data_IF_943405330498
#
_entry.id   IF_943405330498
#
_cell.length_a   1.000
_cell.length_b   1.000
_cell.length_c   1.000
_cell.angle_alpha   90.00
_cell.angle_beta   90.00
_cell.angle_gamma   90.00
#
_symmetry.space_group_name_H-M   'P 1'
#
loop_
_entity.id
_entity.type
_entity.pdbx_description
1 polymer ?
#
# COMPACT_ATOMS: atom_id res chain seq x y z
N UNK A 1 -46.80 10.21 -1.76
CA UNK A 1 -46.93 9.62 -0.19
C UNK A 1 -46.19 7.93 -0.54
N UNK A 2 -47.10 6.86 -1.38
CA UNK A 2 -46.47 5.88 -0.78
C UNK A 2 -45.03 5.73 -1.31
N UNK A 3 -44.55 6.27 -2.49
CA UNK A 3 -43.25 6.50 -3.48
C UNK A 3 -42.69 6.86 -2.40
N UNK A 4 -42.47 8.24 -1.41
CA UNK A 4 -42.07 8.43 -0.49
C UNK A 4 -41.37 8.00 0.70
N UNK A 5 -42.82 6.82 1.18
CA UNK A 5 -42.06 6.17 2.36
C UNK A 5 -42.00 4.78 1.56
N UNK A 6 -41.61 4.33 0.44
CA UNK A 6 -40.84 3.31 -0.29
C UNK A 6 -39.40 3.80 -0.21
N UNK A 7 -39.26 5.12 -0.57
CA UNK A 7 -37.63 5.67 -0.41
C UNK A 7 -37.57 5.64 0.89
N UNK A 8 -38.18 6.03 1.93
CA UNK A 8 -37.53 6.49 3.13
C UNK A 8 -37.16 4.74 3.90
N UNK A 9 -37.88 4.24 3.52
CA UNK A 9 -37.51 2.51 3.83
C UNK A 9 -36.44 1.31 3.37
N UNK A 10 -36.76 2.17 1.90
CA UNK A 10 -34.88 1.78 1.26
C UNK A 10 -33.65 2.56 2.38
N UNK A 11 -34.24 3.82 2.64
CA UNK A 11 -32.90 4.30 3.18
C UNK A 11 -32.38 4.06 4.24
N UNK A 12 -33.42 3.82 5.35
CA UNK A 12 -33.27 2.92 6.68
C UNK A 12 -32.89 1.97 6.87
N UNK A 13 -33.50 1.08 6.09
CA UNK A 13 -33.28 -0.52 6.18
C UNK A 13 -32.39 -1.19 5.50
N UNK A 14 -31.95 -0.57 4.28
CA UNK A 14 -31.06 -0.81 3.13
C UNK A 14 -31.47 -1.69 2.09
N UNK A 15 -33.08 -1.95 2.54
CA UNK A 15 -33.54 -3.44 1.37
C UNK A 15 -33.56 -2.36 0.14
N UNK A 16 -33.35 -3.27 -0.89
CA UNK A 16 -33.37 -3.18 -2.74
C UNK A 16 -34.60 -3.42 -2.99
N UNK A 17 -35.10 -4.65 -1.92
CA UNK A 17 -36.62 -5.44 -3.04
C UNK A 17 -37.69 -4.80 -2.71
N UNK A 18 -38.22 -4.29 -3.70
CA UNK A 18 -39.12 -3.42 -4.05
C UNK A 18 -40.45 -4.05 -3.57
N UNK A 19 -40.53 -5.23 -4.14
CA UNK A 19 -41.76 -6.00 -3.71
C UNK A 19 -41.55 -6.07 -2.05
N UNK A 20 -40.74 -6.52 -1.18
CA UNK A 20 -40.54 -6.52 0.43
C UNK A 20 -40.97 -5.82 0.38
N UNK A 21 -40.47 -4.46 0.39
CA UNK A 21 -40.85 -2.86 0.80
C UNK A 21 -42.30 -2.76 0.64
N UNK A 22 -42.84 -2.70 -0.32
CA UNK A 22 -44.57 -2.67 -0.56
C UNK A 22 -45.45 -3.43 0.64
N UNK A 23 -44.67 -5.02 0.41
CA UNK A 23 -45.21 -5.85 1.39
C UNK A 23 -45.03 -5.22 3.05
N UNK A 24 -44.14 -4.86 3.20
CA UNK A 24 -43.91 -4.46 4.32
C UNK A 24 -45.04 -3.49 4.77
N UNK A 25 -45.14 -2.22 3.69
CA UNK A 25 -45.69 -1.16 4.07
C UNK A 25 -46.85 -1.36 3.77
N UNK A 26 -47.64 -2.83 3.31
CA UNK A 26 -48.91 -3.19 3.38
C UNK A 26 -49.14 -3.14 4.69
N UNK A 27 -48.39 -4.79 5.06
CA UNK A 27 -48.72 -5.12 6.11
C UNK A 27 -48.77 -4.18 7.70
N UNK A 28 -48.19 -3.15 7.30
CA UNK A 28 -47.88 -1.72 8.33
C UNK A 28 -48.78 -0.99 8.21
N UNK A 29 -50.12 -0.87 7.23
CA UNK A 29 -50.79 -0.02 6.96
C UNK A 29 -50.05 1.26 6.79
N UNK A 30 -48.78 1.37 5.95
CA UNK A 30 -48.98 3.08 6.12
C UNK A 30 -47.57 3.32 7.20
N UNK A 31 -47.95 2.79 8.34
CA UNK A 31 -46.55 3.22 9.91
C UNK A 31 -45.32 2.68 9.70
N UNK A 32 -43.86 3.72 9.25
CA UNK A 32 -42.82 3.70 9.26
C UNK A 32 -42.44 2.60 10.05
N UNK A 33 -42.55 2.53 11.28
CA UNK A 33 -41.73 2.07 12.36
C UNK A 33 -42.13 1.04 12.13
N UNK A 34 -43.81 0.27 12.32
CA UNK A 34 -43.75 -1.04 12.07
C UNK A 34 -43.48 -1.60 11.11
N UNK A 35 -42.98 -1.12 9.52
CA UNK A 35 -42.60 -1.59 8.12
C UNK A 35 -40.92 -2.03 8.56
N UNK A 36 -39.98 -1.12 9.21
CA UNK A 36 -38.76 -1.47 9.79
C UNK A 36 -38.84 -2.46 10.77
N UNK A 37 -39.33 -2.71 11.92
CA UNK A 37 -39.55 -3.41 12.95
C UNK A 37 -40.04 -4.69 11.91
N UNK A 38 -40.66 -4.76 11.17
CA UNK A 38 -41.02 -6.26 9.74
C UNK A 38 -40.21 -6.85 9.22
N UNK A 39 -39.18 -5.82 8.44
CA UNK A 39 -38.01 -6.08 7.16
C UNK A 39 -37.24 -6.25 8.53
N UNK A 40 -36.57 -5.76 9.43
CA UNK A 40 -35.07 -6.39 10.47
C UNK A 40 -35.69 -7.71 11.13
N UNK A 41 -36.82 -7.51 11.78
CA UNK A 41 -37.02 -9.37 12.40
C UNK A 41 -37.02 -9.94 11.22
N UNK A 42 -37.61 -10.01 10.04
CA UNK A 42 -37.28 -10.77 9.19
C UNK A 42 -36.06 -11.53 8.06
N UNK A 43 -35.23 -10.39 8.59
CA UNK A 43 -33.56 -10.76 8.26
C UNK A 43 -33.47 -11.73 9.78
N UNK A 44 -33.72 -11.89 10.69
CA UNK A 44 -32.77 -12.41 11.86
C UNK A 44 -33.24 -14.48 11.93
N UNK A 45 -33.98 -14.60 10.62
CA UNK A 45 -33.93 -15.93 10.91
C UNK A 45 -32.27 -16.87 9.81
N UNK A 46 -31.88 -17.65 10.75
CA UNK A 46 -30.64 -17.92 10.19
C UNK A 46 -30.77 -19.44 9.10
N UNK A 47 -30.02 -19.20 8.53
CA UNK A 47 -29.55 -21.11 7.32
C UNK A 47 -28.17 -20.87 7.61
N UNK A 48 -27.73 -22.11 7.91
CA UNK A 48 -26.30 -22.82 7.52
C UNK A 48 -25.68 -22.76 6.10
N UNK A 49 -24.74 -22.69 6.34
CA UNK A 49 -23.72 -23.19 5.26
C UNK A 49 -23.98 -23.08 3.84
N UNK A 50 -23.66 -21.94 3.05
CA UNK A 50 -22.96 -22.33 1.96
C UNK A 50 -21.62 -21.75 2.02
N UNK A 51 -20.35 -21.91 1.28
CA UNK A 51 -19.29 -21.17 1.32
C UNK A 51 -19.09 -20.18 -0.09
N UNK A 52 -18.34 -19.40 0.07
CA UNK A 52 -18.11 -17.79 -1.07
C UNK A 52 -19.05 -16.94 -1.16
N UNK A 53 -18.24 -16.04 -1.03
CA UNK A 53 -18.70 -14.15 -1.39
C UNK A 53 -18.64 -13.56 0.14
N UNK A 54 -17.96 -12.78 0.75
CA UNK A 54 -17.61 -11.56 0.95
C UNK A 54 -16.23 -10.86 0.74
N UNK A 55 -15.97 -10.28 0.00
CA UNK A 55 -16.45 -8.25 -0.41
C UNK A 55 -16.65 -8.35 -1.85
N UNK A 56 -17.85 -7.13 -1.81
CA UNK A 56 -17.90 -7.10 -3.06
C UNK A 56 -18.25 -5.48 -2.75
N UNK A 57 -17.64 -4.89 -2.34
CA UNK A 57 -18.49 -2.94 -2.57
C UNK A 57 -19.03 -3.08 -4.06
N UNK A 58 -19.91 -2.08 -3.77
CA UNK A 58 -20.82 -1.96 -4.76
C UNK A 58 -20.07 -0.82 -5.46
N UNK A 59 -19.66 -1.37 -7.16
CA UNK A 59 -19.56 -0.40 -8.62
C UNK A 59 -20.71 -0.27 -8.96
N UNK A 60 -20.10 1.42 -8.20
CA UNK A 60 -20.97 2.53 -9.90
C UNK A 60 -20.32 2.16 -11.12
N UNK A 61 -20.91 2.12 -11.82
CA UNK A 61 -20.74 1.77 -13.30
C UNK A 61 -19.79 2.51 -14.49
N UNK A 62 -18.71 1.74 -14.95
CA UNK A 62 -18.10 2.21 -16.31
C UNK A 62 -17.54 0.79 -16.55
N UNK A 63 -18.43 0.34 -17.33
CA UNK A 63 -18.33 -0.73 -18.63
C UNK A 63 -17.28 -0.62 -19.53
N UNK A 64 -16.04 -0.74 -19.93
CA UNK A 64 -14.83 -0.58 -20.84
C UNK A 64 -13.94 -1.78 -20.29
N UNK A 65 -14.01 -3.05 -20.41
CA UNK A 65 -12.69 -3.89 -20.55
C UNK A 65 -12.88 -4.30 -21.81
N UNK A 66 -11.40 -3.69 -22.64
CA UNK A 66 -11.11 -4.41 -23.76
C UNK A 66 -10.50 -5.54 -23.40
N UNK A 67 -11.31 -6.70 -23.82
CA UNK A 67 -10.96 -8.34 -24.41
C UNK A 67 -10.05 -8.28 -24.99
N UNK A 68 -8.40 -8.37 -24.99
CA UNK A 68 -7.50 -8.76 -26.03
C UNK A 68 -7.40 -10.62 -26.07
N UNK A 69 -8.62 -10.68 -26.56
CA UNK A 69 -8.69 -11.72 -27.21
C UNK A 69 -7.65 -12.32 -29.03
N UNK A 70 -7.06 -13.40 -28.72
CA UNK A 70 -6.42 -13.47 -29.88
C UNK A 70 -7.27 -14.23 -30.94
N UNK A 71 -7.71 -13.69 -31.79
CA UNK A 71 -8.28 -14.26 -32.55
C UNK A 71 -7.40 -13.62 -33.87
N UNK A 72 -6.85 -14.94 -34.39
CA UNK A 72 -6.69 -15.13 -35.90
C UNK A 72 -7.80 -15.49 -36.65
N UNK A 73 -8.18 -14.33 -37.84
CA UNK A 73 -9.52 -14.39 -38.50
C UNK A 73 -8.74 -15.50 -39.95
N UNK A 74 -9.77 -16.15 -39.97
CA UNK A 74 -8.86 -17.16 -40.80
C UNK A 74 -10.03 -16.72 -42.27
N UNK A 75 -9.53 -15.80 -43.55
CA UNK A 75 -10.81 -15.52 -44.47
C UNK A 75 -10.74 -16.55 -45.20
N UNK A 76 -11.75 -17.66 -45.15
CA UNK A 76 -12.21 -18.16 -46.21
C UNK A 76 -12.94 -17.30 -47.28
N UNK A 77 -12.76 -17.99 -48.44
CA UNK A 77 -13.33 -17.85 -50.08
C UNK A 77 -14.68 -18.38 -49.81
N UNK A 78 -15.42 -16.94 -50.78
CA UNK A 78 -15.92 -17.95 -51.73
C UNK A 78 -17.19 -16.56 -52.17
N UNK A 79 -17.41 -16.47 -53.50
CA UNK A 79 -17.59 -15.96 -54.81
C UNK A 79 -18.82 -15.25 -54.79
N UNK A 80 -18.28 -13.90 -55.87
CA UNK A 80 -19.75 -13.39 -56.34
C UNK A 80 -20.00 -13.64 -57.64
N UNK A 81 -21.07 -13.67 -58.32
CA UNK A 81 -21.43 -14.09 -59.73
C UNK A 81 -20.86 -12.86 -60.94
N UNK A 82 -20.87 -13.94 -61.90
CA UNK A 82 -20.59 -13.22 -63.48
C UNK A 82 -21.56 -11.92 -64.04
N UNK A 83 -20.85 -10.98 -65.06
CA UNK A 83 -21.94 -10.63 -66.26
C UNK A 83 -20.65 -9.70 -66.81
N UNK A 84 -20.90 -9.04 -68.18
CA UNK A 84 -19.73 -9.73 -69.28
C UNK A 84 -19.09 -8.57 -70.06
N UNK A 85 -18.31 -8.62 -70.56
CA UNK A 85 -17.72 -8.24 -72.09
C UNK A 85 -16.41 -7.46 -72.19
N UNK A 86 -15.41 -7.71 -72.72
CA UNK A 86 -15.08 -7.39 -73.62
C UNK A 86 -13.58 -8.36 -74.11
N UNK A 87 -13.07 -8.70 -75.04
CA UNK A 87 -12.16 -9.33 -75.93
C UNK A 87 -10.67 -9.39 -75.60
N UNK A 88 -10.19 -10.13 -76.37
CA UNK A 88 -9.01 -10.69 -75.77
C UNK A 88 -7.55 -9.92 -76.00
N UNK A 89 -6.45 -9.91 -75.18
CA UNK A 89 -5.15 -9.73 -75.63
C UNK A 89 -4.52 -10.26 -74.56
N UNK A 90 -3.54 -11.00 -75.41
CA UNK A 90 -2.19 -11.76 -74.81
C UNK A 90 -0.92 -10.67 -74.29
N UNK A 91 -0.31 -10.93 -73.39
CA UNK A 91 0.72 -10.38 -72.87
C UNK A 91 1.19 -11.29 -71.48
N UNK A 92 1.95 -11.96 -71.72
CA UNK A 92 2.91 -12.44 -70.63
C UNK A 92 3.90 -11.64 -70.44
N UNK A 93 4.11 -10.66 -69.22
CA UNK A 93 5.11 -10.09 -68.71
C UNK A 93 5.11 -11.22 -67.46
N UNK A 94 6.68 -11.39 -67.64
CA UNK A 94 7.32 -12.14 -66.32
C UNK A 94 7.46 -10.80 -65.28
N UNK A 95 7.62 -9.58 -65.91
CA UNK A 95 8.17 -8.39 -65.47
C UNK A 95 7.25 -8.02 -63.83
N UNK A 96 6.20 -8.39 -63.72
CA UNK A 96 5.61 -7.83 -62.65
C UNK A 96 5.64 -8.66 -61.95
N UNK A 97 5.74 -10.39 -61.45
CA UNK A 97 5.83 -11.05 -60.68
C UNK A 97 7.53 -10.54 -59.82
N UNK A 98 8.48 -10.72 -60.94
CA UNK A 98 10.16 -9.98 -60.57
C UNK A 98 10.08 -9.05 -59.82
N UNK A 99 9.75 -7.84 -60.15
CA UNK A 99 9.39 -6.90 -59.41
C UNK A 99 8.53 -6.51 -58.07
N UNK A 100 7.30 -7.30 -57.85
CA UNK A 100 7.29 -7.90 -56.69
C UNK A 100 7.71 -8.55 -55.58
N UNK A 101 8.25 -9.51 -56.12
CA UNK A 101 9.64 -9.84 -55.79
C UNK A 101 10.15 -9.27 -55.60
N UNK A 102 11.36 -8.41 -56.03
CA UNK A 102 12.21 -7.53 -55.79
C UNK A 102 12.16 -6.43 -54.72
N UNK A 103 10.46 -5.82 -54.97
CA UNK A 103 10.37 -5.21 -53.93
C UNK A 103 9.96 -5.54 -52.94
N UNK A 104 9.58 -7.20 -52.23
CA UNK A 104 9.55 -7.67 -51.26
C UNK A 104 10.95 -7.77 -50.48
N UNK A 105 11.76 -8.35 -51.48
CA UNK A 105 13.38 -8.08 -51.21
C UNK A 105 14.08 -6.85 -49.90
N UNK A 106 13.35 -5.67 -51.51
CA UNK A 106 14.11 -4.84 -50.59
C UNK A 106 13.89 -3.79 -49.28
N UNK A 107 13.08 -4.42 -49.49
CA UNK A 107 11.89 -3.96 -47.91
C UNK A 107 12.38 -5.19 -46.73
N UNK A 108 12.48 -6.49 -46.85
CA UNK A 108 13.51 -7.42 -45.93
C UNK A 108 14.80 -6.96 -45.97
N UNK A 109 15.47 -6.20 -47.09
CA UNK A 109 16.77 -6.15 -46.54
C UNK A 109 16.97 -4.98 -45.58
N UNK A 110 16.02 -3.40 -46.14
CA UNK A 110 16.30 -2.32 -45.54
C UNK A 110 15.49 -2.36 -43.85
N UNK A 111 14.57 -3.35 -43.38
CA UNK A 111 14.04 -4.17 -42.04
C UNK A 111 15.43 -4.33 -41.79
N UNK A 112 16.20 -5.30 -42.28
CA UNK A 112 17.65 -5.96 -41.58
C UNK A 112 18.87 -5.26 -41.57
N UNK A 113 18.89 -4.22 -42.44
CA UNK A 113 19.72 -2.83 -42.15
C UNK A 113 19.42 -1.62 -41.13
N UNK A 114 17.68 -1.46 -41.25
CA UNK A 114 17.65 -0.66 -40.15
C UNK A 114 17.98 -1.76 -38.04
N UNK A 115 17.54 -2.97 -38.23
CA UNK A 115 17.68 -4.30 -37.39
C UNK A 115 19.36 -3.83 -36.72
N UNK A 116 20.23 -4.43 -37.58
CA UNK A 116 21.67 -3.52 -37.24
C UNK A 116 22.19 -3.12 -37.40
N UNK A 117 21.85 -1.66 -37.67
CA UNK A 117 21.93 -0.29 -37.17
C UNK A 117 21.52 0.31 -35.82
N UNK A 118 20.65 -0.52 -35.29
CA UNK A 118 20.07 0.33 -33.83
C UNK A 118 19.67 -0.39 -33.03
N UNK A 119 19.66 -1.55 -33.36
CA UNK A 119 19.25 -2.92 -32.89
C UNK A 119 17.68 -3.07 -31.95
N UNK A 120 16.85 -2.30 -32.86
CA UNK A 120 15.49 -2.15 -32.25
C UNK A 120 14.70 -2.12 -33.68
N UNK A 121 13.75 -2.90 -33.56
CA UNK A 121 12.77 -3.08 -34.70
C UNK A 121 11.71 -2.12 -34.77
N UNK A 122 11.00 -1.44 -35.67
CA UNK A 122 10.36 -0.30 -36.14
C UNK A 122 8.89 -0.41 -35.20
N UNK A 123 8.77 -2.14 -35.04
CA UNK A 123 7.57 -2.56 -33.89
C UNK A 123 7.81 -2.21 -32.22
N UNK A 124 9.33 -1.94 -32.07
CA UNK A 124 9.77 -1.93 -30.69
C UNK A 124 9.45 -0.59 -30.42
N UNK A 125 10.39 0.43 -31.51
CA UNK A 125 10.17 2.10 -31.69
C UNK A 125 8.57 2.31 -31.88
N UNK A 126 7.42 1.50 -31.91
CA UNK A 126 6.29 1.74 -32.37
C UNK A 126 5.67 1.94 -30.69
N UNK A 127 6.05 0.83 -30.14
CA UNK A 127 5.72 0.31 -28.93
C UNK A 127 6.16 1.39 -27.87
N UNK A 128 7.26 2.23 -28.06
CA UNK A 128 8.10 2.77 -27.13
C UNK A 128 7.57 4.36 -27.20
N UNK A 129 7.30 4.27 -28.88
CA UNK A 129 6.29 5.77 -28.83
C UNK A 129 5.03 5.56 -28.29
N UNK A 130 4.24 4.63 -28.11
CA UNK A 130 2.82 4.62 -27.34
C UNK A 130 3.29 4.10 -25.81
N UNK A 131 4.48 4.05 -25.63
CA UNK A 131 4.70 4.12 -23.79
C UNK A 131 4.96 5.28 -23.21
N UNK A 132 5.36 5.99 -23.84
CA UNK A 132 5.89 7.37 -24.05
C UNK A 132 4.58 8.12 -23.80
N UNK A 133 4.01 7.92 -25.12
CA UNK A 133 2.61 8.80 -24.97
C UNK A 133 1.45 8.54 -24.09
N UNK A 134 1.29 7.15 -23.79
CA UNK A 134 0.53 7.04 -22.73
C UNK A 134 1.30 7.20 -20.92
N UNK A 135 2.43 7.20 -21.23
CA UNK A 135 3.06 7.99 -19.72
C UNK A 135 2.33 10.14 -19.92
N UNK A 136 2.68 10.33 -20.88
CA UNK A 136 2.64 11.42 -21.23
C UNK A 136 1.10 11.85 -20.54
N UNK A 137 0.46 11.25 -21.24
CA UNK A 137 -1.13 11.31 -20.64
C UNK A 137 -1.78 10.71 -19.40
N UNK A 138 -1.00 9.73 -18.96
CA UNK A 138 -1.39 9.50 -17.42
C UNK A 138 -0.77 10.69 -16.58
N UNK A 139 0.47 11.49 -16.54
CA UNK A 139 0.58 12.64 -16.12
C UNK A 139 -0.18 13.95 -16.52
N UNK A 140 -0.74 14.18 -17.71
CA UNK A 140 -1.39 14.96 -18.10
C UNK A 140 -2.46 14.88 -17.53
N UNK A 141 -3.56 13.69 -17.09
CA UNK A 141 -4.49 13.29 -16.67
C UNK A 141 -4.49 13.58 -14.93
N UNK A 142 -3.65 13.63 -14.61
CA UNK A 142 -2.91 13.45 -12.98
C UNK A 142 -3.35 15.15 -12.55
N UNK A 143 -2.86 15.97 -13.27
CA UNK A 143 -2.64 17.30 -13.11
C UNK A 143 -4.56 17.91 -13.46
N UNK A 144 -5.06 16.94 -14.48
CA UNK A 144 -6.22 17.60 -15.16
C UNK A 144 -7.48 17.48 -14.06
N UNK A 145 -7.17 16.38 -13.24
CA UNK A 145 -8.14 16.24 -11.74
C UNK A 145 -7.01 16.97 -11.00
N UNK A 146 -8.17 17.96 -10.26
CA UNK A 146 -7.92 19.04 -9.43
C UNK A 146 -7.27 18.09 -8.10
N UNK A 147 -6.16 17.97 -7.86
CA UNK A 147 -5.93 17.57 -6.58
C UNK A 147 -6.37 18.66 -5.54
N UNK A 148 -7.75 18.13 -4.84
CA UNK A 148 -8.23 18.93 -3.85
C UNK A 148 -7.15 19.23 -2.64
N UNK A 149 -6.28 19.51 -2.66
CA UNK A 149 -5.00 20.16 -1.23
C UNK A 149 -5.89 20.15 -0.39
N UNK A 150 -5.97 19.66 0.15
CA UNK A 150 -6.73 19.45 1.84
C UNK A 150 -6.24 20.78 2.36
N UNK A 151 -7.23 21.38 2.61
CA UNK A 151 -7.33 22.49 3.44
C UNK A 151 -7.69 22.81 4.51
N UNK A 152 -6.73 23.40 5.57
CA UNK A 152 -8.06 23.99 6.57
C UNK A 152 -8.93 24.57 6.50
N UNK A 153 -10.38 24.26 7.14
CA UNK A 153 -11.71 24.93 7.36
C UNK A 153 -11.51 26.11 7.38
N UNK A 154 -11.78 27.65 7.01
CA UNK A 154 -12.05 28.59 7.31
C UNK A 154 -12.44 29.32 8.34
N UNK A 155 -13.63 28.73 8.85
CA UNK A 155 -13.98 28.49 10.37
C UNK A 155 -13.07 27.59 11.44
N UNK A 156 -12.66 28.46 12.14
CA UNK A 156 -12.42 28.03 13.30
C UNK A 156 -13.03 27.01 14.19
N UNK A 157 -14.53 27.31 13.99
CA UNK A 157 -15.29 26.05 14.60
C UNK A 157 -15.47 25.01 14.26
N UNK A 158 -15.32 24.79 12.82
CA UNK A 158 -15.78 23.35 12.09
C UNK A 158 -14.09 22.41 12.56
N UNK A 159 -13.30 23.25 13.13
CA UNK A 159 -12.07 22.65 13.70
C UNK A 159 -12.07 22.21 15.13
N UNK A 160 -13.05 22.43 15.47
CA UNK A 160 -12.98 22.41 16.85
C UNK A 160 -13.78 20.56 17.66
N UNK A 161 -12.69 20.11 18.31
CA UNK A 161 -12.98 19.36 18.76
C UNK A 161 -13.74 18.45 19.30
N UNK A 162 -15.25 17.31 19.44
CA UNK A 162 -15.94 16.72 19.84
C UNK A 162 -15.64 15.98 21.01
N UNK A 163 -16.64 15.98 21.81
CA UNK A 163 -15.95 15.78 23.20
C UNK A 163 -15.66 14.19 23.00
N UNK A 164 -14.90 13.61 23.79
CA UNK A 164 -14.76 12.26 23.84
C UNK A 164 -14.10 11.99 22.46
N UNK A 165 -14.20 12.88 21.82
CA UNK A 165 -13.62 12.21 19.76
C UNK A 165 -11.94 12.23 20.47
N UNK A 166 -11.33 10.99 19.52
CA UNK A 166 -9.83 11.49 19.72
C UNK A 166 -9.63 12.46 18.81
N UNK A 167 -8.35 12.86 18.79
CA UNK A 167 -7.74 14.30 18.20
C UNK A 167 -7.04 13.22 16.84
N UNK A 168 -7.10 13.94 15.72
CA UNK A 168 -6.77 13.52 14.80
C UNK A 168 -5.15 14.33 14.01
N UNK A 169 -4.43 14.05 13.39
CA UNK A 169 -3.49 14.69 12.91
C UNK A 169 -3.42 14.89 11.18
N UNK A 170 -2.63 16.44 11.63
CA UNK A 170 -3.06 16.90 9.67
C UNK A 170 -1.97 16.00 9.22
N UNK A 171 -2.44 15.77 7.97
CA UNK A 171 -1.52 15.42 6.93
C UNK A 171 -0.84 16.53 6.35
N UNK A 172 0.44 16.46 6.40
CA UNK A 172 1.38 17.31 6.24
C UNK A 172 2.94 17.09 4.84
N UNK A 173 1.81 17.06 3.99
CA UNK A 173 2.17 16.60 2.55
C UNK A 173 2.81 14.67 2.72
N UNK A 174 2.47 13.98 1.92
CA UNK A 174 2.23 12.27 1.90
C UNK A 174 2.88 11.91 2.82
N UNK A 175 2.28 12.62 4.42
CA UNK A 175 2.73 11.66 5.88
C UNK A 175 1.66 10.71 6.32
N UNK A 176 0.77 10.19 6.29
CA UNK A 176 -0.16 9.50 6.03
C UNK A 176 0.18 8.34 7.13
N UNK A 177 1.72 8.37 6.61
CA UNK A 177 1.88 6.58 7.31
C UNK A 177 2.53 7.19 8.76
N UNK A 178 3.35 8.14 8.94
CA UNK A 178 2.56 8.71 10.35
C UNK A 178 2.51 8.95 11.33
N UNK A 179 1.22 9.54 10.70
CA UNK A 179 -0.06 9.42 11.10
C UNK A 179 -0.91 8.21 11.71
N UNK A 180 -0.73 6.97 10.69
CA UNK A 180 -1.31 5.93 11.47
C UNK A 180 -0.60 4.99 12.22
N UNK A 181 1.27 5.20 12.30
CA UNK A 181 2.18 4.66 13.23
C UNK A 181 1.48 5.21 14.48
N UNK A 182 1.71 6.31 14.75
CA UNK A 182 1.85 7.69 15.61
C UNK A 182 0.02 7.23 16.40
N UNK A 183 -0.91 7.12 15.76
CA UNK A 183 -2.06 7.06 16.46
C UNK A 183 -1.99 5.63 17.17
N UNK A 184 -1.49 4.60 16.15
CA UNK A 184 -1.38 3.63 16.91
C UNK A 184 -0.67 3.27 17.90
N UNK A 185 -0.10 3.90 18.22
CA UNK A 185 1.67 3.62 19.42
C UNK A 185 0.82 4.78 20.26
N UNK A 186 0.33 5.66 20.06
CA UNK A 186 -0.17 6.83 21.15
C UNK A 186 -1.55 5.87 21.82
N UNK A 187 -2.08 5.09 21.69
CA UNK A 187 -3.50 4.26 22.01
C UNK A 187 -2.90 3.49 22.90
N UNK A 188 -1.97 2.54 22.43
CA UNK A 188 -1.18 2.34 23.92
C UNK A 188 -0.68 2.81 25.21
N UNK A 189 -1.92 2.81 26.18
CA UNK A 189 -2.10 3.74 27.30
C UNK A 189 -0.45 3.81 28.29
N UNK A 190 0.09 2.33 28.14
CA UNK A 190 1.45 2.39 28.90
C UNK A 190 2.45 3.17 28.17
N UNK A 191 2.78 2.66 26.47
CA UNK A 191 3.52 3.44 25.93
C UNK A 191 3.03 5.12 25.97
N UNK A 192 2.03 5.59 25.75
CA UNK A 192 1.61 7.08 25.87
C UNK A 192 2.16 7.69 27.71
N UNK A 193 2.28 6.92 28.37
CA UNK A 193 2.38 7.15 29.58
C UNK A 193 4.12 7.46 30.23
N UNK A 194 4.91 6.63 29.40
CA UNK A 194 6.37 6.34 29.32
C UNK A 194 6.39 7.80 28.60
N UNK A 195 5.75 7.68 26.90
CA UNK A 195 6.22 9.46 26.34
C UNK A 195 6.07 10.30 27.24
N UNK A 196 4.62 10.51 27.66
CA UNK A 196 4.73 11.51 28.73
C UNK A 196 5.12 12.21 29.87
N UNK A 197 5.93 10.93 30.51
CA UNK A 197 6.39 10.82 31.71
C UNK A 197 7.82 11.25 31.54
N UNK A 198 8.73 10.82 29.94
CA UNK A 198 9.49 11.17 29.76
C UNK A 198 10.23 12.51 30.42
N UNK A 199 11.22 12.66 30.76
CA UNK A 199 12.41 13.83 31.74
C UNK A 199 13.50 13.53 30.23
N UNK A 200 13.84 15.04 29.60
CA UNK A 200 14.80 15.19 29.00
C UNK A 200 15.65 15.57 29.83
N UNK A 201 17.52 15.53 29.48
CA UNK A 201 18.26 16.03 30.16
C UNK A 201 18.24 17.39 30.48
N UNK A 202 18.45 17.70 31.68
CA UNK A 202 18.24 19.05 32.32
C UNK A 202 19.75 20.08 31.42
N UNK A 203 21.01 19.65 30.75
CA UNK A 203 21.64 20.40 31.10
C UNK A 203 22.83 20.23 29.57
N UNK A 204 22.78 21.29 29.15
CA UNK A 204 23.90 20.89 27.51
C UNK A 204 25.43 19.90 27.63
N UNK A 205 25.65 20.08 29.07
CA UNK A 205 26.82 19.13 29.01
C UNK A 205 26.43 17.58 29.34
N UNK A 206 25.27 16.89 29.71
CA UNK A 206 25.10 15.78 29.76
C UNK A 206 24.42 15.56 28.11
N UNK A 207 24.95 16.46 26.99
CA UNK A 207 24.69 16.49 25.76
C UNK A 207 25.21 14.94 25.00
N UNK A 208 24.95 14.06 24.29
CA UNK A 208 25.40 12.95 24.25
C UNK A 208 26.17 13.01 22.88
N UNK A 209 27.55 12.46 23.23
CA UNK A 209 28.55 13.00 22.49
C UNK A 209 28.58 12.41 20.70
N UNK A 210 27.60 11.20 20.52
CA UNK A 210 27.37 10.80 19.70
C UNK A 210 26.34 11.16 18.31
N UNK A 211 26.49 11.66 17.08
CA UNK A 211 25.51 12.27 16.29
C UNK A 211 24.44 11.68 16.04
N UNK A 212 24.03 10.33 16.16
CA UNK A 212 22.69 9.79 16.54
C UNK A 212 21.65 9.93 17.36
N UNK A 213 22.37 10.18 18.56
CA UNK A 213 21.84 10.64 19.80
C UNK A 213 21.77 11.91 19.91
N UNK A 214 22.06 13.30 19.18
CA UNK A 214 21.67 14.38 18.90
C UNK A 214 20.45 14.65 18.54
N UNK A 215 19.44 13.49 17.47
CA UNK A 215 18.70 13.36 17.13
C UNK A 215 17.59 12.88 17.49
N UNK A 216 17.85 11.85 18.21
CA UNK A 216 16.95 11.01 19.63
C UNK A 216 16.12 12.15 20.07
N UNK A 217 16.86 12.80 21.19
CA UNK A 217 16.45 13.77 21.90
C UNK A 217 15.52 14.94 21.45
N UNK A 218 15.72 15.43 20.37
CA UNK A 218 14.91 16.82 20.09
C UNK A 218 13.35 15.67 19.88
N UNK A 219 13.84 14.43 19.05
CA UNK A 219 12.59 14.22 18.63
C UNK A 219 11.50 13.46 19.58
N UNK A 220 12.34 12.71 20.83
CA UNK A 220 11.45 12.32 21.63
C UNK A 220 10.68 13.82 22.53
N UNK A 221 11.31 14.58 22.35
CA UNK A 221 11.03 15.87 22.81
C UNK A 221 9.78 16.73 22.37
N UNK A 222 10.02 16.60 21.09
CA UNK A 222 8.70 17.17 20.41
C UNK A 222 7.65 15.80 20.24
N UNK A 223 7.85 14.65 19.83
CA UNK A 223 6.67 13.46 19.98
C UNK A 223 5.58 13.63 21.80
N UNK A 224 6.94 13.99 22.85
CA UNK A 224 5.96 14.41 24.02
C UNK A 224 5.04 15.87 24.11
N UNK A 225 5.74 16.78 23.40
CA UNK A 225 4.76 17.52 23.07
C UNK A 225 3.60 17.47 21.57
N UNK A 226 3.80 16.60 21.45
CA UNK A 226 2.66 16.23 20.16
C UNK A 226 1.56 15.32 21.21
N UNK A 227 2.04 14.06 21.84
CA UNK A 227 0.82 13.56 22.65
C UNK A 227 0.35 14.01 23.55
N UNK A 228 1.39 15.40 24.38
CA UNK A 228 0.57 16.57 24.99
C UNK A 228 -0.70 17.00 24.57
N UNK A 229 -0.55 17.26 23.08
CA UNK A 229 -1.62 18.20 22.53
C UNK A 229 -2.65 17.07 22.12
N UNK A 230 -2.01 15.97 21.77
CA UNK A 230 -2.67 14.78 21.28
C UNK A 230 -4.11 14.38 22.18
N UNK A 231 -3.34 14.45 23.64
CA UNK A 231 -4.38 14.69 25.05
C UNK A 231 -5.12 15.65 25.33
N UNK A 232 -4.68 16.47 25.40
CA UNK A 232 -5.76 18.22 25.65
C UNK A 232 -5.91 19.05 24.69
N UNK A 233 -5.82 18.93 23.43
CA UNK A 233 -6.39 19.62 22.23
C UNK A 233 -7.55 20.06 22.03
N UNK A 234 -8.08 21.20 22.41
CA UNK A 234 -10.04 21.58 21.81
C UNK A 234 -9.91 20.82 20.40
N UNK A 235 -8.72 21.50 19.95
CA UNK A 235 -8.70 21.01 18.10
C UNK A 235 -9.23 19.62 17.81
N UNK A 236 -9.82 19.36 16.31
CA UNK A 236 -10.42 18.18 16.06
C UNK A 236 -8.79 17.38 15.57
N UNK A 237 -8.36 17.89 14.98
CA UNK A 237 -6.75 17.69 14.69
C UNK A 237 -5.56 18.55 15.17
N UNK A 238 -4.17 18.27 15.63
CA UNK A 238 -2.78 18.73 15.46
C UNK A 238 -2.21 18.34 14.22
N UNK A 239 -1.47 19.64 14.32
CA UNK A 239 0.08 19.86 13.43
C UNK A 239 1.00 18.89 13.71
N UNK A 240 1.67 17.86 12.96
CA UNK A 240 2.21 16.49 13.32
C UNK A 240 3.75 17.68 12.82
N UNK A 241 3.91 18.64 12.34
CA UNK A 241 5.02 19.02 11.14
C UNK A 241 6.30 19.05 12.02
N UNK A 242 6.80 19.46 13.14
CA UNK A 242 8.07 19.82 14.05
C UNK A 242 8.90 17.74 13.95
N UNK A 243 7.38 17.45 14.15
CA UNK A 243 7.87 16.00 14.42
C UNK A 243 8.31 15.12 13.18
N UNK A 244 7.40 15.96 12.40
CA UNK A 244 7.74 15.15 10.29
C UNK A 244 9.07 15.60 10.07
N UNK A 245 9.32 17.04 10.44
CA UNK A 245 10.57 17.08 9.76
C UNK A 245 11.95 16.54 10.36
N UNK A 246 11.93 16.64 11.72
CA UNK A 246 13.08 16.38 12.32
C UNK A 246 13.15 14.22 11.85
N UNK A 247 12.55 14.07 11.68
CA UNK A 247 12.59 12.41 10.88
C UNK A 247 12.67 12.53 9.88
N UNK A 248 12.11 13.35 8.92
CA UNK A 248 12.53 13.24 7.39
C UNK A 248 13.90 13.39 7.54
N UNK A 249 14.35 14.33 7.88
CA UNK A 249 15.94 14.44 8.24
C UNK A 249 16.92 13.41 8.44
N UNK A 250 16.49 12.42 9.33
CA UNK A 250 17.05 11.29 9.45
C UNK A 250 17.06 10.18 8.09
N UNK A 251 15.93 10.02 7.32
CA UNK A 251 15.59 9.67 6.20
C UNK A 251 16.24 10.14 5.11
N UNK A 252 17.17 11.37 4.57
CA UNK A 252 17.99 11.57 3.99
C UNK A 252 17.68 10.52 2.67
N UNK A 253 16.04 10.43 1.97
CA UNK A 253 15.80 10.19 0.74
C UNK A 253 14.47 11.29 0.15
N UNK A 254 15.07 11.43 -0.98
CA UNK A 254 14.10 12.82 -1.61
C UNK A 254 12.86 13.13 -1.11
N UNK A 255 12.64 14.29 -0.80
CA UNK A 255 11.00 14.75 -0.29
C UNK A 255 9.98 14.60 -0.51
N UNK A 256 10.13 13.57 -1.72
CA UNK A 256 8.73 13.28 -2.47
C UNK A 256 7.95 11.71 -2.31
N UNK A 257 8.98 10.81 -1.54
CA UNK A 257 8.80 9.42 -1.65
C UNK A 257 7.97 9.46 -0.82
N UNK A 258 6.99 8.63 -0.82
CA UNK A 258 6.10 7.66 0.33
C UNK A 258 6.97 6.89 0.96
N UNK A 259 7.30 6.80 2.13
CA UNK A 259 8.37 6.03 3.41
C UNK A 259 7.27 4.37 3.45
N UNK A 260 7.92 3.84 3.93
CA UNK A 260 7.21 2.44 4.30
C UNK A 260 7.28 2.64 5.68
N UNK A 261 6.03 2.28 5.70
CA UNK A 261 5.33 2.27 7.38
C UNK A 261 6.65 0.95 7.92
N UNK A 262 6.79 0.22 7.87
CA UNK A 262 8.01 -0.83 8.81
C UNK A 262 8.88 0.02 9.04
N UNK A 263 9.86 0.33 7.74
CA UNK A 263 11.10 1.31 7.96
C UNK A 263 10.76 2.20 9.01
N UNK A 264 10.14 3.54 8.93
CA UNK A 264 9.46 4.54 9.99
C UNK A 264 9.31 3.83 11.32
N UNK A 265 8.42 2.76 11.57
CA UNK A 265 8.42 2.45 12.83
C UNK A 265 9.75 1.64 13.41
N UNK A 266 10.45 0.74 12.51
CA UNK A 266 11.68 0.53 13.38
C UNK A 266 12.56 1.25 13.75
N UNK A 267 13.09 3.16 12.77
CA UNK A 267 13.22 3.88 13.55
C UNK A 267 12.69 4.65 14.11
N UNK A 268 12.29 4.93 14.28
CA UNK A 268 11.37 5.15 15.19
C UNK A 268 12.01 4.01 16.78
N UNK A 269 10.77 3.09 17.29
CA UNK A 269 11.61 2.62 18.20
C UNK A 269 12.83 2.12 18.81
N UNK A 270 14.02 2.36 17.39
CA UNK A 270 15.20 2.66 17.60
C UNK A 270 15.34 4.15 18.37
N UNK A 271 14.89 4.80 17.86
CA UNK A 271 15.24 6.56 18.76
C UNK A 271 14.21 6.72 19.95
N UNK A 272 13.35 5.76 20.33
CA UNK A 272 12.85 5.69 21.47
C UNK A 272 13.90 4.85 22.72
N UNK A 273 14.23 3.75 22.10
CA UNK A 273 14.82 3.27 22.84
C UNK A 273 16.32 3.32 23.12
N UNK A 274 16.75 4.16 22.50
CA UNK A 274 18.58 5.00 22.74
C UNK A 274 17.84 5.92 23.28
N UNK A 275 16.93 6.77 23.41
CA UNK A 275 16.89 7.92 24.61
C UNK A 275 16.19 7.41 26.02
N UNK A 276 15.49 6.01 25.68
CA UNK A 276 15.21 5.88 27.13
C UNK A 276 16.34 5.08 28.03
N UNK A 277 16.72 4.07 27.17
CA UNK A 277 18.41 3.77 27.48
C UNK A 277 19.35 4.72 28.06
N UNK A 278 19.68 6.22 27.67
CA UNK A 278 20.20 6.91 28.18
C UNK A 278 19.65 7.57 29.38
N UNK A 279 18.32 7.56 29.54
CA UNK A 279 17.70 7.92 31.13
C UNK A 279 18.08 6.85 31.89
N UNK A 280 18.24 5.74 31.46
CA UNK A 280 18.42 4.21 32.55
C UNK A 280 19.72 4.20 33.00
N UNK A 281 20.32 4.97 32.40
CA UNK A 281 21.78 4.84 32.65
C UNK A 281 22.34 6.04 33.72
N UNK A 282 21.64 7.28 33.27
CA UNK A 282 21.54 8.36 34.66
C UNK A 282 21.03 8.23 35.65
N UNK A 283 19.81 7.02 36.10
CA UNK A 283 19.13 6.80 37.32
C UNK A 283 19.72 6.21 38.10
N UNK A 284 21.24 5.19 37.63
CA UNK A 284 21.45 4.51 39.03
C UNK A 284 22.96 4.14 38.92
N UNK A 285 23.58 3.75 40.13
CA UNK A 285 24.50 3.37 40.72
C UNK A 285 24.11 1.68 40.80
N UNK A 286 23.98 0.62 40.52
CA UNK A 286 24.66 -0.63 41.04
C UNK A 286 23.90 -1.69 40.16
N UNK A 287 22.82 -1.50 39.82
CA UNK A 287 21.78 -2.38 38.70
C UNK A 287 21.61 -2.11 36.96
N UNK A 288 21.66 -3.13 36.40
CA UNK A 288 21.81 -2.99 34.81
C UNK A 288 20.30 -2.76 34.52
N UNK A 289 20.54 -1.30 33.99
CA UNK A 289 19.13 -0.31 33.73
C UNK A 289 18.46 -1.56 32.75
N UNK A 290 17.17 -1.44 32.98
CA UNK A 290 16.24 -2.27 31.91
C UNK A 290 15.31 -1.23 31.34
N UNK A 291 15.39 -1.01 29.96
CA UNK A 291 15.13 0.15 28.84
C UNK A 291 13.46 -0.34 28.88
N UNK A 292 12.48 0.41 29.22
CA UNK A 292 11.07 0.69 29.18
C UNK A 292 10.35 0.00 27.95
N UNK A 293 11.48 0.40 26.80
CA UNK A 293 10.78 0.19 25.18
C UNK A 293 10.88 -1.06 24.79
N UNK A 294 12.28 -1.69 25.42
CA UNK A 294 12.45 -3.22 25.31
C UNK A 294 11.53 -4.04 25.79
N UNK A 295 11.14 -3.52 27.15
CA UNK A 295 10.36 -4.96 27.83
C UNK A 295 9.19 -4.28 26.89
N UNK A 296 8.35 -3.28 26.36
CA UNK A 296 7.38 -3.41 25.59
C UNK A 296 7.16 -3.67 24.10
N UNK A 297 8.25 -3.94 23.73
CA UNK A 297 8.44 -3.92 22.59
C UNK A 297 9.04 -4.64 21.74
N UNK A 298 9.97 -5.87 22.70
CA UNK A 298 10.92 -6.76 22.55
C UNK A 298 10.50 -8.02 23.35
N UNK A 299 10.57 -9.27 22.25
CA UNK A 299 10.63 -10.25 22.81
C UNK A 299 11.94 -11.33 22.67
N UNK A 300 11.83 -12.90 23.16
CA UNK A 300 12.80 -13.86 22.73
C UNK A 300 12.13 -14.33 22.36
N UNK A 301 12.51 -15.83 21.44
CA UNK A 301 12.35 -16.57 20.90
C UNK A 301 13.59 -17.67 20.84
N UNK A 302 13.38 -19.26 20.80
CA UNK A 302 14.61 -20.08 20.99
C UNK A 302 14.83 -20.63 19.63
N UNK A 303 15.50 -20.26 18.68
CA UNK A 303 16.07 -21.37 17.25
C UNK A 303 16.62 -22.57 18.06
N UNK A 304 16.13 -23.56 17.47
CA UNK A 304 16.88 -24.70 17.10
C UNK A 304 16.81 -25.40 16.09
N UNK A 305 17.83 -26.20 15.59
CA UNK A 305 18.39 -26.46 14.42
C UNK A 305 19.08 -27.40 14.38
N UNK A 306 19.97 -28.18 12.96
CA UNK A 306 20.74 -28.76 12.40
C UNK A 306 21.28 -28.11 11.44
N UNK A 307 22.66 -27.51 11.61
CA UNK A 307 23.16 -27.15 10.65
C UNK A 307 24.66 -27.77 9.93
N UNK A 308 24.71 -28.53 8.99
CA UNK A 308 25.92 -29.40 8.21
C UNK A 308 26.19 -30.53 9.15
N UNK A 309 25.44 -30.90 9.97
CA UNK A 309 25.06 -32.05 11.12
C UNK A 309 25.14 -31.41 12.26
N UNK A 310 25.48 -30.96 12.72
CA UNK A 310 25.83 -29.90 14.06
C UNK A 310 24.40 -28.87 14.46
N UNK A 311 23.93 -29.33 15.76
CA UNK A 311 22.76 -29.31 16.61
C UNK A 311 23.62 -27.85 16.79
N UNK A 312 22.24 -27.10 16.93
CA UNK A 312 22.63 -25.57 17.34
C UNK A 312 21.55 -25.23 18.45
N UNK A 313 21.57 -24.48 19.41
CA UNK A 313 20.58 -23.86 20.07
C UNK A 313 20.71 -22.64 20.21
N UNK A 314 19.72 -21.45 20.08
CA UNK A 314 20.26 -19.97 20.37
C UNK A 314 18.74 -19.01 20.34
N UNK A 315 19.06 -18.67 21.42
CA UNK A 315 17.88 -16.85 22.07
C UNK A 315 18.44 -16.42 21.35
N UNK A 316 17.22 -15.64 20.39
CA UNK A 316 17.20 -14.64 19.89
C UNK A 316 16.24 -13.57 20.43
N UNK A 317 16.43 -12.34 20.00
CA UNK A 317 15.64 -11.36 20.66
C UNK A 317 14.37 -11.03 19.12
N UNK A 318 13.35 -10.89 19.48
CA UNK A 318 12.80 -9.63 18.18
C UNK A 318 12.11 -8.83 18.76
N UNK A 319 11.31 -7.93 17.78
CA UNK A 319 10.67 -6.66 18.16
C UNK A 319 9.59 -6.76 17.30
N UNK A 320 9.60 -6.10 16.01
CA UNK A 320 8.66 -7.23 15.03
C UNK A 320 8.67 -8.46 14.19
N UNK A 321 7.94 -8.56 14.11
CA UNK A 321 7.91 -10.28 13.59
C UNK A 321 7.72 -9.81 12.01
N UNK A 322 8.44 -9.88 11.15
CA UNK A 322 8.00 -10.69 9.41
C UNK A 322 7.20 -11.78 9.20
N UNK A 323 6.21 -12.01 8.40
CA UNK A 323 5.62 -13.13 8.58
C UNK A 323 5.48 -12.77 6.61
N UNK A 324 5.62 -14.08 6.04
CA UNK A 324 5.06 -14.29 5.13
C UNK A 324 3.54 -14.41 4.31
N UNK A 325 3.32 -13.87 3.80
CA UNK A 325 1.35 -14.08 3.82
C UNK A 325 0.56 -14.49 2.80
N UNK A 326 1.78 -14.69 1.47
CA UNK A 326 1.81 -15.18 0.27
C UNK A 326 1.08 -16.75 0.61
N UNK A 327 -0.02 -17.61 -0.11
CA UNK A 327 -0.01 -18.81 0.41
C UNK A 327 -1.13 -19.53 1.55
N UNK A 328 -1.19 -18.36 2.48
CA UNK A 328 -2.00 -18.87 3.72
C UNK A 328 -3.29 -17.72 4.00
N UNK A 329 -4.01 -18.60 4.59
CA UNK A 329 -5.07 -17.98 4.89
C UNK A 329 -5.46 -17.55 6.08
N UNK A 330 -4.95 -17.77 6.68
CA UNK A 330 -4.80 -16.80 8.26
C UNK A 330 -3.75 -16.79 8.93
N UNK A 331 -3.47 -15.90 9.72
CA UNK A 331 -2.51 -15.34 10.81
C UNK A 331 -1.90 -16.67 11.47
N UNK A 332 -2.95 -17.40 11.88
CA UNK A 332 -2.22 -19.10 12.56
C UNK A 332 -1.00 -19.34 11.26
N UNK A 333 -1.89 -19.83 10.03
CA UNK A 333 -0.70 -20.18 9.15
C UNK A 333 0.72 -19.97 8.74
N UNK A 334 0.20 -18.76 8.83
CA UNK A 334 1.47 -17.42 8.63
C UNK A 334 2.48 -17.82 9.50
N UNK A 335 2.31 -17.92 11.28
CA UNK A 335 2.97 -18.05 11.78
C UNK A 335 3.48 -19.25 12.25
N UNK A 336 2.76 -20.68 11.94
CA UNK A 336 3.13 -21.55 11.79
C UNK A 336 4.07 -22.13 10.58
N UNK A 337 4.27 -21.61 9.39
CA UNK A 337 4.63 -21.80 8.59
C UNK A 337 6.27 -20.88 8.64
N UNK A 338 5.82 -19.74 9.22
CA UNK A 338 7.43 -18.77 10.08
C UNK A 338 8.37 -19.59 10.97
N UNK A 339 7.70 -20.83 11.73
CA UNK A 339 8.12 -21.31 12.64
C UNK A 339 9.05 -22.60 12.76
N UNK A 340 8.38 -22.68 11.42
CA UNK A 340 8.82 -24.36 10.48
C UNK A 340 9.88 -24.02 9.53
N UNK A 341 11.32 -23.63 10.06
CA UNK A 341 12.10 -23.16 9.21
C UNK A 341 12.42 -24.81 8.42
N UNK A 342 12.74 -24.67 7.09
CA UNK A 342 13.42 -25.38 6.40
C UNK A 342 14.41 -24.54 6.23
N UNK A 343 15.81 -25.71 5.44
CA UNK A 343 17.32 -25.56 5.29
C UNK A 343 17.71 -23.88 5.14
N UNK A 344 18.01 -23.71 6.62
CA UNK A 344 18.74 -22.17 6.72
C UNK A 344 19.62 -22.26 5.32
N UNK A 345 19.22 -20.93 4.54
CA UNK A 345 19.74 -20.19 3.53
C UNK A 345 21.25 -20.07 3.85
N UNK A 346 22.19 -20.54 3.45
CA UNK A 346 23.72 -20.60 4.44
C UNK A 346 24.32 -19.68 3.70
N UNK A 347 23.77 -18.16 4.58
CA UNK A 347 24.55 -16.66 4.03
C UNK A 347 26.01 -16.57 4.17
N UNK A 348 26.93 -18.21 3.85
CA UNK A 348 28.33 -18.55 3.73
C UNK A 348 28.95 -18.69 1.93
N UNK A 349 27.64 -18.79 1.18
CA UNK A 349 28.40 -19.09 -0.29
C UNK A 349 28.62 -18.04 -1.32
N UNK A 350 28.44 -16.82 -0.60
CA UNK A 350 28.76 -15.72 -1.59
C UNK A 350 30.26 -14.86 -1.38
N UNK A 351 31.14 -15.74 -0.26
CA UNK A 351 32.66 -15.06 -0.03
C UNK A 351 33.63 -16.36 -0.76
N UNK A 352 33.84 -17.13 -1.47
CA UNK A 352 34.05 -17.89 -2.23
C UNK A 352 34.58 -17.74 -3.48
N UNK A 353 34.28 -16.79 -4.20
CA UNK A 353 34.65 -16.20 -5.35
C UNK A 353 35.40 -15.38 -5.56
N UNK A 354 36.29 -14.69 -4.49
CA UNK A 354 38.18 -14.10 -4.79
C UNK A 354 39.07 -14.89 -4.52
N UNK A 355 39.47 -15.58 -5.77
CA UNK A 355 40.64 -15.64 -5.75
C UNK A 355 40.93 -16.26 -7.45
N UNK A 356 41.20 -14.66 -8.12
CA UNK A 356 42.22 -15.19 -9.17
C UNK A 356 42.77 -13.95 -9.74
N UNK A 357 43.49 -12.94 -8.81
CA UNK A 357 44.80 -12.41 -8.75
C UNK A 357 45.50 -12.60 -10.86
N UNK A 358 45.27 -11.61 -11.76
CA UNK A 358 45.91 -12.25 -12.80
C UNK A 358 46.90 -10.25 -12.81
N UNK A 359 48.04 -10.56 -13.00
CA UNK A 359 49.14 -9.75 -13.70
C UNK A 359 49.23 -10.42 -15.31
N UNK A 360 49.29 -9.65 -15.68
CA UNK A 360 50.28 -9.37 -16.78
C UNK A 360 50.08 -7.76 -17.53
#
# INVERSE_FOLDING_TARGET
HQQTLLNQLREVTGTTDVQLLQQALQVSHGDLAEAVAFLTEKNAKVPQQDEDTYYQTTQVGNDRYISVGSQADTSEYLPHPALPGAGPSQGDTSDDKDDLQRAIALSLEESSRAFRETGITDEEQAISRVLEASIAENKASLKRTHTEVWSDSPNPHDRKRMENCPVGLKNVGNTCWFSAVIQSLFNLLEFQRLVLHYSPPARVQDLPRNQKEHRNLPFMQELRNLFSLMVGSKRKYVDPSCAVEILKDAFKSSESQQQDVSEFTHKLLDWLEDAFQMKAEEDREGEKPKNPMVELFYGRFLAVGVLEGKKFENTEMFGQYPLQVNGFKDLHECLEAAMIEGEIESLHSSAENSAKSGQE
#
